data_IF_812945215764
#
_entry.id   IF_812945215764
#
_cell.length_a   1.000
_cell.length_b   1.000
_cell.length_c   1.000
_cell.angle_alpha   90.00
_cell.angle_beta   90.00
_cell.angle_gamma   90.00
#
_symmetry.space_group_name_H-M   'P 1'
#
loop_
_entity.id
_entity.type
_entity.pdbx_description
1 polymer ?
#
# COMPACT_ATOMS: atom_id res chain seq x y z
N UNK A 1 1.13 -9.01 7.96
CA UNK A 1 1.50 -9.10 9.44
C UNK A 1 0.48 -7.95 10.06
N UNK A 2 -0.84 -7.99 10.57
CA UNK A 2 -1.12 -7.14 10.63
C UNK A 2 -1.08 -6.08 12.06
N UNK A 3 -1.39 -5.22 12.66
CA UNK A 3 -1.34 -4.14 14.02
C UNK A 3 -1.98 -5.32 15.31
N UNK A 4 -3.28 -6.14 14.68
CA UNK A 4 -3.72 -6.29 15.55
C UNK A 4 -3.22 -7.45 16.03
N UNK A 5 -2.29 -8.25 15.54
CA UNK A 5 -1.51 -9.46 15.96
C UNK A 5 0.04 -8.72 16.83
N UNK A 6 0.19 -7.46 16.41
CA UNK A 6 1.15 -6.88 17.06
C UNK A 6 0.98 -6.60 18.47
N UNK A 7 -0.25 -6.06 18.64
CA UNK A 7 -0.90 -5.38 20.07
C UNK A 7 -1.56 -6.88 20.61
N UNK A 8 -1.72 -7.62 20.11
CA UNK A 8 -2.29 -9.40 20.89
C UNK A 8 -3.75 -8.66 21.03
N UNK A 9 -4.64 -7.73 19.79
CA UNK A 9 -6.22 -7.34 20.12
C UNK A 9 -6.96 -9.06 19.70
N UNK A 10 -8.07 -8.90 20.42
CA UNK A 10 -9.17 -9.80 20.41
C UNK A 10 -10.43 -9.75 20.24
N UNK A 11 -11.06 -10.04 18.94
CA UNK A 11 -12.19 -9.62 18.41
C UNK A 11 -13.31 -9.96 19.33
N UNK A 12 -14.27 -9.07 19.52
CA UNK A 12 -15.27 -9.23 20.48
C UNK A 12 -14.89 -8.66 22.40
N UNK A 13 -13.71 -8.80 22.24
CA UNK A 13 -13.22 -8.45 23.96
C UNK A 13 -12.66 -6.49 23.53
N UNK A 14 -11.63 -7.18 22.66
CA UNK A 14 -11.39 -5.78 22.06
C UNK A 14 -11.89 -3.98 20.97
N UNK A 15 -11.99 -5.18 20.17
CA UNK A 15 -13.00 -4.46 19.08
C UNK A 15 -13.65 -5.61 18.56
N UNK A 16 -14.95 -4.85 17.87
CA UNK A 16 -16.08 -5.71 17.38
C UNK A 16 -15.93 -5.87 16.03
N UNK A 17 -15.53 -5.02 15.39
CA UNK A 17 -14.97 -5.76 13.55
C UNK A 17 -13.49 -4.81 13.09
N UNK A 18 -13.21 -5.52 12.48
CA UNK A 18 -12.10 -4.86 11.37
C UNK A 18 -12.97 -4.98 9.96
N UNK A 19 -12.20 -3.35 9.62
CA UNK A 19 -12.19 -3.21 8.29
C UNK A 19 -11.19 -2.55 7.83
N UNK A 20 -10.39 -3.57 6.42
CA UNK A 20 -9.43 -3.34 5.80
C UNK A 20 -9.74 -2.44 4.53
N UNK A 21 -8.93 -1.14 4.78
CA UNK A 21 -9.20 -0.22 3.54
C UNK A 21 -8.18 -0.51 2.45
N UNK A 22 -7.28 -1.85 2.88
CA UNK A 22 -6.65 -1.85 1.29
C UNK A 22 -7.51 -2.90 0.52
N UNK A 23 -8.15 -3.65 1.38
CA UNK A 23 -9.61 -4.73 0.91
C UNK A 23 -10.53 -3.80 0.22
N UNK A 24 -11.08 -3.34 0.90
CA UNK A 24 -12.46 -2.01 0.05
C UNK A 24 -11.94 -0.92 -0.62
N UNK A 25 -10.52 -1.16 -0.83
CA UNK A 25 -10.47 -0.03 -1.97
C UNK A 25 -9.18 -0.52 -3.25
N UNK A 26 -9.19 -2.31 -2.92
CA UNK A 26 -8.03 -3.22 -3.91
C UNK A 26 -9.11 -2.35 -5.16
N UNK A 27 -8.59 -2.44 -6.09
CA UNK A 27 -9.40 -2.08 -7.97
C UNK A 27 -8.50 -3.04 -8.99
N UNK A 28 -9.52 -3.93 -9.96
CA UNK A 28 -8.67 -4.71 -10.69
C UNK A 28 -8.25 -3.83 -11.82
N UNK A 29 -7.14 -4.12 -12.35
CA UNK A 29 -5.98 -3.36 -13.40
C UNK A 29 -6.76 -4.16 -14.75
N UNK A 30 -7.71 -3.51 -15.76
CA UNK A 30 -7.79 -4.37 -16.99
C UNK A 30 -6.14 -4.51 -17.70
N UNK A 31 -5.83 -3.42 -17.62
CA UNK A 31 -4.11 -3.75 -18.07
C UNK A 31 -2.92 -4.78 -18.13
N UNK A 32 -2.89 -5.15 -16.74
CA UNK A 32 -2.26 -6.14 -16.55
C UNK A 32 -3.37 -7.09 -15.62
N UNK A 33 -4.32 -7.45 -16.35
CA UNK A 33 -5.41 -8.44 -15.76
C UNK A 33 -4.62 -9.11 -13.87
N UNK A 34 -4.68 -7.74 -13.29
CA UNK A 34 -4.18 -8.23 -12.04
C UNK A 34 -5.20 -7.03 -11.26
N UNK A 35 -5.20 -7.37 -9.53
CA UNK A 35 -5.81 -6.58 -8.56
C UNK A 35 -4.30 -5.97 -8.40
N UNK A 36 -4.75 -4.29 -8.11
CA UNK A 36 -3.86 -3.52 -7.70
C UNK A 36 -4.47 -2.82 -5.99
N UNK A 37 -3.44 -2.92 -5.39
CA UNK A 37 -3.18 -2.37 -4.41
C UNK A 37 -2.37 -0.96 -4.17
N UNK A 38 -2.61 -0.26 -3.41
CA UNK A 38 -2.32 1.00 -3.22
C UNK A 38 -2.02 1.31 -1.54
N UNK A 39 -0.68 1.77 -1.63
CA UNK A 39 -0.38 2.64 -0.16
C UNK A 39 -1.32 4.02 0.37
N UNK A 40 -1.52 3.62 1.51
CA UNK A 40 -2.31 4.46 2.07
C UNK A 40 -1.73 6.31 1.97
N UNK A 41 -0.49 6.19 1.72
CA UNK A 41 0.00 7.87 1.23
C UNK A 41 -0.99 7.83 -0.47
N UNK A 42 -0.55 7.07 -0.93
CA UNK A 42 -1.51 7.10 -2.37
C UNK A 42 -2.67 7.47 -2.29
N UNK A 43 -3.52 6.93 -1.15
CA UNK A 43 -5.48 6.99 -1.24
C UNK A 43 -5.31 8.44 -0.82
N UNK A 44 -4.58 8.43 0.24
CA UNK A 44 -4.98 10.13 0.93
C UNK A 44 -4.58 11.22 0.09
N UNK A 45 -3.63 11.31 -0.78
CA UNK A 45 -3.31 12.19 -1.86
C UNK A 45 -4.58 12.32 -2.74
N UNK A 46 -4.64 11.16 -3.42
CA UNK A 46 -5.84 11.28 -4.90
C UNK A 46 -7.08 11.83 -4.36
N UNK A 47 -7.25 10.63 -3.40
CA UNK A 47 -8.71 11.33 -2.83
C UNK A 47 -8.78 12.31 -1.80
N UNK A 48 -8.23 12.51 -0.96
CA UNK A 48 -8.28 13.41 -0.04
C UNK A 48 -7.41 15.23 -0.04
N UNK A 49 -6.35 15.16 -0.77
CA UNK A 49 -5.49 16.07 -1.58
C UNK A 49 -4.16 16.07 0.18
N UNK A 50 -4.22 14.95 0.63
CA UNK A 50 -2.84 15.12 1.13
C UNK A 50 -1.93 14.11 1.27
N UNK A 51 -0.85 15.04 1.21
CA UNK A 51 0.25 14.23 1.44
C UNK A 51 1.05 13.65 2.64
N UNK A 52 0.78 13.07 3.14
CA UNK A 52 1.34 12.00 4.24
C UNK A 52 3.06 11.89 3.83
N UNK A 53 3.51 12.22 3.11
CA UNK A 53 5.26 12.35 3.03
C UNK A 53 5.37 13.63 2.82
N UNK A 54 5.41 14.48 2.85
CA UNK A 54 5.34 16.19 3.47
C UNK A 54 4.77 16.10 4.74
N UNK A 55 4.02 15.86 5.60
CA UNK A 55 4.03 15.54 7.11
C UNK A 55 4.82 14.80 7.64
N UNK A 56 6.14 14.70 7.24
CA UNK A 56 7.00 14.36 8.26
C UNK A 56 6.91 12.71 8.00
N UNK A 57 6.68 11.75 7.15
CA UNK A 57 6.58 10.55 6.60
C UNK A 57 5.41 9.65 7.85
N UNK A 58 6.09 8.11 8.04
CA UNK A 58 5.25 7.44 8.88
C UNK A 58 5.03 7.66 10.60
N UNK A 59 3.97 9.04 10.16
CA UNK A 59 3.57 9.04 11.80
C UNK A 59 2.48 8.63 11.86
N UNK A 60 2.53 7.36 13.16
CA UNK A 60 1.07 7.12 13.34
C UNK A 60 0.05 8.09 13.65
N UNK A 61 0.15 9.12 14.09
CA UNK A 61 -1.11 9.66 14.34
C UNK A 61 -1.95 10.35 12.78
N UNK A 62 -0.74 10.84 11.85
CA UNK A 62 -0.89 11.67 10.80
C UNK A 62 -1.94 10.17 9.61
N UNK A 63 -1.12 8.93 9.92
CA UNK A 63 -1.81 7.84 9.17
C UNK A 63 -3.04 7.46 9.42
N UNK A 64 -3.25 7.21 10.87
CA UNK A 64 -4.67 7.01 11.62
C UNK A 64 -5.73 8.19 11.29
N UNK A 65 -5.65 9.12 11.39
CA UNK A 65 -6.35 10.40 10.56
C UNK A 65 -6.73 10.16 9.16
N UNK A 66 -5.81 10.04 8.29
CA UNK A 66 -5.91 9.89 6.94
C UNK A 66 -7.04 8.50 6.62
N UNK A 67 -6.69 7.58 7.67
CA UNK A 67 -7.39 6.34 7.59
C UNK A 67 -8.77 6.55 7.95
N UNK A 68 -9.05 6.94 8.93
CA UNK A 68 -10.38 7.60 10.01
C UNK A 68 -11.13 8.63 8.69
N UNK A 69 -10.51 9.09 7.54
CA UNK A 69 -11.47 10.14 7.05
C UNK A 69 -11.59 9.67 5.61
N UNK A 70 -10.79 8.44 5.18
CA UNK A 70 -10.97 7.44 4.05
C UNK A 70 -12.17 7.00 4.46
N UNK A 71 -12.33 6.18 5.48
CA UNK A 71 -13.55 5.30 5.70
C UNK A 71 -14.77 6.59 5.71
N UNK A 72 -14.50 7.29 6.63
CA UNK A 72 -16.04 8.25 6.62
C UNK A 72 -16.44 8.62 5.32
N UNK A 73 -15.73 8.70 4.41
CA UNK A 73 -15.84 9.46 3.55
C UNK A 73 -16.01 8.58 2.12
N UNK A 74 -15.72 7.13 2.30
CA UNK A 74 -15.83 6.08 0.98
C UNK A 74 -16.55 5.10 1.44
N UNK A 75 -16.48 4.77 2.58
CA UNK A 75 -16.93 3.26 2.88
C UNK A 75 -17.63 3.52 4.33
N UNK A 76 -18.04 3.99 4.67
CA UNK A 76 -19.27 4.14 6.38
C UNK A 76 -20.38 4.15 5.62
N UNK A 77 -20.84 4.75 4.54
CA UNK A 77 -22.29 5.03 4.03
C UNK A 77 -22.24 3.86 3.23
N UNK A 78 -21.56 2.99 2.78
CA UNK A 78 -21.57 2.02 1.89
C UNK A 78 -22.28 2.58 0.24
N UNK A 79 -22.10 3.62 -0.15
CA UNK A 79 -21.88 4.30 -1.23
C UNK A 79 -21.16 3.48 -2.31
N UNK A 80 -21.32 2.20 -2.88
CA UNK A 80 -21.07 1.51 -4.24
C UNK A 80 -20.24 2.48 -5.13
N UNK A 81 -21.02 3.17 -5.51
CA UNK A 81 -21.03 4.38 -6.75
C UNK A 81 -19.95 4.87 -6.54
N UNK A 82 -19.49 6.02 -5.16
CA UNK A 82 -18.53 6.64 -4.56
C UNK A 82 -17.55 5.88 -4.08
N UNK A 83 -17.35 4.73 -4.06
CA UNK A 83 -16.45 4.00 -3.44
C UNK A 83 -15.80 3.64 -5.05
N UNK A 84 -16.69 3.08 -6.20
CA UNK A 84 -15.94 2.61 -7.37
C UNK A 84 -15.55 3.94 -8.11
N UNK A 85 -16.31 4.82 -7.70
CA UNK A 85 -15.24 6.20 -8.63
C UNK A 85 -13.96 6.25 -7.77
N UNK A 86 -13.77 6.23 -6.73
CA UNK A 86 -12.66 6.30 -5.87
C UNK A 86 -11.80 5.35 -6.07
N UNK A 87 -12.03 4.09 -6.40
CA UNK A 87 -10.78 3.33 -6.85
C UNK A 87 -10.64 3.65 -8.47
N UNK A 88 -11.69 3.74 -9.29
CA UNK A 88 -11.01 4.67 -10.56
C UNK A 88 -9.80 5.38 -10.41
N UNK A 89 -10.29 6.51 -9.73
CA UNK A 89 -9.77 7.75 -9.82
C UNK A 89 -8.15 7.59 -9.42
N UNK A 90 -8.23 6.16 -8.32
CA UNK A 90 -6.69 5.91 -8.19
C UNK A 90 -5.57 4.83 -9.12
N UNK A 91 -6.56 4.51 -9.89
CA UNK A 91 -6.20 3.52 -10.65
C UNK A 91 -5.50 4.52 -11.77
N UNK A 92 -6.13 5.13 -12.22
CA UNK A 92 -5.97 6.83 -13.33
C UNK A 92 -4.59 7.10 -12.46
N UNK A 93 -4.45 7.52 -11.47
CA UNK A 93 -3.16 8.49 -11.16
C UNK A 93 -1.91 8.05 -11.21
N UNK A 94 -0.64 8.79 -11.80
CA UNK A 94 -0.07 8.07 -11.11
C UNK A 94 1.18 7.61 -9.86
N UNK A 95 1.23 6.80 -9.81
CA UNK A 95 2.58 6.36 -8.45
C UNK A 95 3.61 7.21 -8.30
N UNK A 96 4.20 7.21 -7.02
CA UNK A 96 5.54 7.72 -7.35
C UNK A 96 6.20 6.26 -8.25
N UNK A 97 7.31 6.32 -8.62
CA UNK A 97 8.32 5.53 -9.87
C UNK A 97 8.95 5.01 -7.94
N UNK A 98 8.80 3.65 -8.03
CA UNK A 98 9.50 2.73 -7.15
C UNK A 98 11.13 3.07 -7.38
N UNK A 99 11.46 2.93 -5.79
CA UNK A 99 13.07 2.79 -5.63
C UNK A 99 13.29 2.09 -6.86
N UNK A 100 13.25 1.00 -7.07
CA UNK A 100 13.74 0.47 -7.78
C UNK A 100 13.88 0.92 -9.38
N UNK A 101 13.37 1.24 -10.00
CA UNK A 101 13.29 2.18 -11.66
C UNK A 101 13.78 3.71 -11.29
N UNK A 102 13.84 4.15 -10.01
CA UNK A 102 14.62 5.64 -9.83
C UNK A 102 15.79 5.31 -10.05
N UNK A 103 16.73 3.85 -9.13
CA UNK A 103 18.04 3.93 -9.07
C UNK A 103 18.98 2.62 -9.69
N UNK A 104 17.55 2.16 -10.89
CA UNK A 104 17.80 1.48 -11.73
C UNK A 104 18.76 0.08 -11.83
N UNK A 105 17.84 0.35 -10.08
CA UNK A 105 18.23 -1.24 -9.97
C UNK A 105 19.21 -1.53 -8.24
N UNK A 106 20.21 -0.75 -8.29
CA UNK A 106 21.47 -0.29 -7.63
C UNK A 106 20.91 1.17 -6.20
N UNK A 107 21.14 0.85 -5.48
CA UNK A 107 21.34 2.22 -4.42
C UNK A 107 22.08 1.70 -3.48
N UNK A 108 22.83 2.78 -3.56
CA UNK A 108 24.28 2.72 -2.52
C UNK A 108 24.84 1.40 -2.53
N UNK A 109 24.85 1.02 -3.75
CA UNK A 109 25.91 -0.26 -4.21
C UNK A 109 25.01 -1.46 -3.45
N UNK A 110 23.74 -1.26 -2.86
CA UNK A 110 23.19 -2.60 -3.12
C UNK A 110 22.10 -2.87 -3.97
N UNK A 111 21.74 -4.31 -4.55
CA UNK A 111 20.99 -4.65 -5.56
C UNK A 111 19.63 -4.45 -4.96
N UNK A 112 18.47 -3.51 -5.45
CA UNK A 112 17.54 -3.17 -5.14
C UNK A 112 16.26 -4.87 -6.47
N UNK A 113 17.15 -5.44 -6.47
CA UNK A 113 16.26 -6.32 -7.44
C UNK A 113 16.51 -7.78 -6.86
N UNK A 114 16.60 -8.11 -5.58
CA UNK A 114 16.88 -9.45 -4.77
C UNK A 114 16.01 -10.38 -5.36
N UNK A 115 14.95 -10.02 -5.56
CA UNK A 115 13.70 -10.85 -5.80
C UNK A 115 13.41 -10.90 -7.27
N UNK A 116 14.16 -10.14 -8.33
CA UNK A 116 13.92 -10.13 -9.81
C UNK A 116 15.10 -10.50 -10.11
N UNK A 117 15.50 -12.05 -10.19
CA UNK A 117 16.72 -12.59 -11.07
C UNK A 117 17.09 -11.63 -12.05
N UNK A 118 16.02 -11.34 -13.28
CA UNK A 118 16.91 -10.96 -14.60
C UNK A 118 17.04 -9.06 -14.53
N UNK A 119 16.95 -8.64 -13.21
CA UNK A 119 17.35 -7.67 -12.95
C UNK A 119 18.42 -7.24 -11.33
N UNK A 120 19.17 -8.49 -11.15
CA UNK A 120 19.93 -8.31 -9.98
C UNK A 120 21.35 -7.90 -10.36
N UNK A 121 21.88 -6.83 -10.15
CA UNK A 121 23.33 -6.88 -10.36
C UNK A 121 24.56 -6.96 -9.14
N UNK A 122 23.89 -7.56 -7.80
CA UNK A 122 24.62 -8.08 -6.70
C UNK A 122 25.67 -9.63 -6.94
N UNK A 123 24.95 -10.17 -8.17
CA UNK A 123 26.24 -10.95 -8.54
C UNK A 123 25.57 -12.25 -7.52
N UNK A 124 25.08 -12.19 -6.60
CA UNK A 124 24.94 -13.28 -5.63
C UNK A 124 24.08 -14.43 -6.20
N UNK A 125 24.23 -15.58 -5.48
CA UNK A 125 23.20 -16.73 -5.55
C UNK A 125 21.96 -16.80 -5.21
N UNK A 126 21.21 -17.50 -5.16
CA UNK A 126 19.50 -17.42 -4.68
C UNK A 126 19.97 -17.46 -3.40
N UNK A 127 19.43 -17.04 -2.33
CA UNK A 127 19.38 -17.28 -0.78
C UNK A 127 18.57 -19.06 -0.81
N UNK A 128 18.03 -19.39 -1.91
CA UNK A 128 17.08 -20.54 -1.90
C UNK A 128 17.99 -21.67 -2.08
N UNK A 129 19.41 -21.40 -2.74
CA UNK A 129 20.34 -22.56 -2.55
C UNK A 129 21.26 -22.77 -0.60
N UNK A 130 20.86 -21.52 -0.45
CA UNK A 130 21.23 -22.03 1.47
C UNK A 130 21.10 -23.66 2.58
N UNK A 131 19.86 -23.91 2.12
CA UNK A 131 19.03 -24.64 2.01
C UNK A 131 19.13 -26.09 2.03
N UNK A 132 19.99 -26.41 0.74
CA UNK A 132 20.38 -27.89 0.52
C UNK A 132 21.41 -28.51 0.92
#
# INVERSE_FOLDING_TARGET
MSDINWMKLEEGAHYNALIDLGDEFTTFDPKYSNNKYFSLAHEAYVLLKIDLSAMGGHVARNDAKASIKLYNEYIKDKDQSKLEQARQARLRAPTKIPPFRRFNGVYEKVSLSAFNRGYCRCGQSLVNELHK
#
